data_IF_665600855802
#
_entry.id   IF_665600855802
#
_cell.length_a   1.000
_cell.length_b   1.000
_cell.length_c   1.000
_cell.angle_alpha   90.00
_cell.angle_beta   90.00
_cell.angle_gamma   90.00
#
_symmetry.space_group_name_H-M   'P 1'
#
loop_
_entity.id
_entity.type
_entity.pdbx_description
1 polymer ?
#
# COMPACT_ATOMS: atom_id res chain seq x y z
N UNK A 1 1.71 -22.33 25.42
CA UNK A 1 1.75 -21.11 24.48
C UNK A 1 3.12 -20.94 23.57
N UNK A 2 4.15 -20.92 24.36
CA UNK A 2 5.69 -20.98 23.55
C UNK A 2 5.69 -21.76 23.08
N UNK A 3 5.86 -23.16 23.50
CA UNK A 3 6.12 -24.17 22.81
C UNK A 3 5.70 -24.45 21.73
N UNK A 4 4.08 -24.11 21.45
CA UNK A 4 3.02 -24.46 20.06
C UNK A 4 3.72 -23.72 19.37
N UNK A 5 3.80 -22.58 19.37
CA UNK A 5 4.92 -21.49 18.69
C UNK A 5 5.78 -22.16 18.20
N UNK A 6 7.12 -22.23 19.29
CA UNK A 6 8.20 -23.63 19.09
C UNK A 6 7.94 -24.84 17.82
N UNK A 7 7.22 -25.42 18.07
CA UNK A 7 6.59 -26.41 16.94
C UNK A 7 5.99 -25.87 15.76
N UNK A 8 5.71 -24.84 15.64
CA UNK A 8 5.04 -24.31 14.40
C UNK A 8 6.45 -23.59 13.58
N UNK A 9 7.30 -23.28 14.18
CA UNK A 9 8.68 -22.50 13.80
C UNK A 9 9.82 -23.91 13.31
N UNK A 10 10.04 -24.93 13.68
CA UNK A 10 10.56 -25.91 13.26
C UNK A 10 10.51 -26.63 12.23
N UNK A 11 9.58 -26.33 11.39
CA UNK A 11 9.36 -26.45 10.21
C UNK A 11 10.21 -25.76 8.76
N UNK A 12 11.23 -25.21 9.43
CA UNK A 12 12.16 -24.65 9.03
C UNK A 12 13.60 -25.46 9.82
N UNK A 13 14.90 -24.91 8.51
CA UNK A 13 16.02 -25.57 9.06
C UNK A 13 16.27 -24.67 10.04
N UNK A 14 15.52 -23.90 10.74
CA UNK A 14 15.78 -22.84 11.99
C UNK A 14 15.83 -22.92 13.45
N UNK A 15 15.46 -24.41 13.66
CA UNK A 15 15.05 -24.62 14.49
C UNK A 15 16.25 -24.63 15.75
N UNK A 16 17.57 -24.48 15.99
CA UNK A 16 18.67 -23.77 16.71
C UNK A 16 18.71 -22.47 16.75
N UNK A 17 18.00 -21.78 15.50
CA UNK A 17 18.06 -20.47 16.12
C UNK A 17 16.73 -19.68 16.69
N UNK A 18 15.69 -20.68 16.91
CA UNK A 18 15.24 -20.39 17.69
C UNK A 18 15.43 -20.09 19.48
N UNK A 19 17.22 -20.46 19.44
CA UNK A 19 17.34 -19.90 20.86
C UNK A 19 18.15 -18.64 20.71
N UNK A 20 18.70 -17.78 19.98
CA UNK A 20 18.95 -17.08 19.44
C UNK A 20 18.54 -15.78 19.21
N UNK A 21 17.19 -14.89 19.91
CA UNK A 21 16.04 -14.40 19.71
C UNK A 21 16.97 -13.24 19.27
N UNK A 22 17.86 -12.49 19.40
CA UNK A 22 18.97 -11.51 18.64
C UNK A 22 18.83 -11.90 17.20
N UNK A 23 19.77 -13.15 17.10
CA UNK A 23 19.60 -12.84 15.43
C UNK A 23 18.58 -13.09 14.94
N UNK A 24 17.45 -13.73 15.53
CA UNK A 24 16.19 -13.75 14.53
C UNK A 24 15.33 -11.94 14.50
N UNK A 25 15.94 -11.36 15.26
CA UNK A 25 15.45 -9.96 15.24
C UNK A 25 16.07 -8.70 14.04
N UNK A 26 17.43 -9.25 14.13
CA UNK A 26 18.42 -8.62 13.17
C UNK A 26 17.91 -9.31 11.79
N UNK A 27 17.65 -10.71 11.77
CA UNK A 27 17.32 -10.60 10.44
C UNK A 27 16.20 -10.78 10.03
N UNK A 28 14.73 -10.43 10.97
CA UNK A 28 13.24 -9.77 10.50
C UNK A 28 13.63 -8.46 10.46
N UNK A 29 14.92 -7.77 10.71
CA UNK A 29 14.65 -6.26 10.28
C UNK A 29 15.61 -5.89 9.11
N UNK A 30 16.29 -7.04 8.74
CA UNK A 30 16.98 -6.96 7.36
C UNK A 30 15.73 -7.41 6.48
N UNK A 31 15.43 -8.65 6.69
CA UNK A 31 14.06 -8.79 5.88
C UNK A 31 12.91 -7.84 5.58
N UNK A 32 12.57 -7.06 6.96
CA UNK A 32 11.58 -6.24 6.64
C UNK A 32 11.94 -5.03 5.46
N UNK A 33 13.80 -4.70 5.76
CA UNK A 33 13.85 -3.29 4.46
C UNK A 33 14.50 -4.14 3.59
N UNK A 34 14.39 -5.34 2.91
CA UNK A 34 14.36 -6.11 1.70
C UNK A 34 12.99 -5.81 1.24
N UNK A 35 12.02 -6.08 2.01
CA UNK A 35 10.72 -6.42 1.67
C UNK A 35 10.03 -4.67 1.49
N UNK A 36 10.57 -3.67 1.65
CA UNK A 36 10.45 -2.34 2.11
C UNK A 36 10.97 -2.03 0.32
N UNK A 37 12.00 -1.99 0.18
CA UNK A 37 12.79 -2.28 -1.14
C UNK A 37 12.25 -2.61 -2.52
N UNK A 38 11.95 -3.80 -1.83
CA UNK A 38 11.44 -4.76 -3.46
C UNK A 38 9.71 -4.26 -3.07
N UNK A 39 8.87 -4.14 -2.27
CA UNK A 39 7.89 -3.40 -2.31
C UNK A 39 7.64 -2.25 -3.12
N UNK A 40 8.93 -1.12 -3.13
CA UNK A 40 8.40 -0.05 -4.34
C UNK A 40 9.12 -0.11 -5.66
N UNK A 41 10.42 -0.97 -5.29
CA UNK A 41 10.39 -2.01 -7.13
C UNK A 41 9.07 -2.33 -7.74
N UNK A 42 8.38 -2.96 -6.85
CA UNK A 42 7.06 -3.58 -7.94
C UNK A 42 6.33 -2.70 -7.98
N UNK A 43 5.65 -1.72 -7.00
CA UNK A 43 4.84 -1.10 -7.47
C UNK A 43 5.20 -0.09 -8.84
N UNK A 44 6.56 -0.16 -9.21
CA UNK A 44 6.86 1.09 -10.09
C UNK A 44 7.30 -0.11 -11.52
N UNK A 45 7.46 -1.36 -11.59
CA UNK A 45 7.89 -2.09 -12.51
C UNK A 45 6.49 -3.10 -12.78
N UNK A 46 5.89 -3.62 -11.50
CA UNK A 46 4.35 -4.19 -12.19
C UNK A 46 3.17 -3.07 -11.52
N UNK A 47 3.26 -2.40 -11.86
CA UNK A 47 2.15 -1.35 -11.69
C UNK A 47 0.91 -2.34 -12.08
N UNK A 48 0.35 -3.06 -13.28
CA UNK A 48 -0.44 -3.36 -13.31
C UNK A 48 -1.19 -4.60 -12.16
N UNK A 49 -0.19 -5.47 -11.72
CA UNK A 49 -0.90 -6.47 -10.99
C UNK A 49 -1.34 -5.51 -9.55
N UNK A 50 -0.57 -4.61 -8.74
CA UNK A 50 -1.41 -3.31 -8.20
C UNK A 50 -2.06 -2.81 -8.46
N UNK A 51 -2.60 -2.28 -9.77
CA UNK A 51 -3.73 -2.15 -10.08
C UNK A 51 -4.60 -2.54 -9.95
N UNK A 52 -4.56 -4.45 -10.29
CA UNK A 52 -5.77 -5.24 -10.48
C UNK A 52 -5.89 -5.63 -9.03
N UNK A 53 -4.70 -5.87 -8.17
CA UNK A 53 -5.25 -5.63 -6.70
C UNK A 53 -5.84 -4.24 -5.79
N UNK A 54 -5.99 -3.26 -6.87
CA UNK A 54 -6.32 -1.92 -6.11
C UNK A 54 -5.63 -1.42 -5.11
N UNK A 55 -4.36 -1.99 -4.34
CA UNK A 55 -3.57 -0.99 -3.70
C UNK A 55 -3.34 0.51 -4.28
N UNK A 56 -2.66 0.66 -5.52
CA UNK A 56 -2.41 1.16 -6.19
C UNK A 56 -3.60 2.08 -7.15
N UNK A 57 -4.23 3.06 -6.67
CA UNK A 57 -4.95 3.84 -7.73
C UNK A 57 -4.61 5.22 -8.09
N UNK A 58 -4.87 5.82 -9.56
CA UNK A 58 -4.15 7.05 -9.44
C UNK A 58 -4.74 7.73 -8.58
N UNK A 59 -4.42 8.90 -8.49
CA UNK A 59 -5.10 10.15 -7.29
C UNK A 59 -6.38 11.20 -7.75
N UNK A 60 -6.23 11.18 -9.42
CA UNK A 60 -7.34 11.86 -10.02
C UNK A 60 -8.48 10.40 -10.10
N UNK A 61 -8.77 9.11 -10.23
CA UNK A 61 -9.28 7.93 -9.55
C UNK A 61 -9.54 7.82 -8.52
N UNK A 62 -9.37 7.82 -7.32
CA UNK A 62 -9.68 8.47 -6.26
C UNK A 62 -10.52 9.49 -5.65
N UNK A 63 -10.38 10.53 -6.58
CA UNK A 63 -10.33 11.60 -6.01
C UNK A 63 -12.30 12.10 -6.46
N UNK A 64 -11.83 11.51 -8.03
CA UNK A 64 -13.08 11.12 -8.66
C UNK A 64 -14.02 9.89 -8.43
N UNK A 65 -14.20 8.87 -7.19
CA UNK A 65 -14.74 8.24 -7.01
C UNK A 65 -15.15 8.73 -5.51
N UNK A 66 -14.74 9.70 -5.37
CA UNK A 66 -15.06 10.31 -4.06
C UNK A 66 -16.07 11.26 -3.54
N UNK A 67 -17.03 11.28 -2.82
CA UNK A 67 -18.32 12.11 -3.04
C UNK A 67 -18.12 13.09 -2.81
N UNK A 68 -16.41 14.18 -1.85
CA UNK A 68 -15.96 15.06 -1.59
C UNK A 68 -15.45 15.99 -2.45
N UNK A 69 -15.61 15.47 -3.68
CA UNK A 69 -14.85 16.42 -5.26
C UNK A 69 -15.87 17.00 -5.19
N UNK A 70 -16.91 17.15 -4.93
CA UNK A 70 -18.39 18.06 -5.23
C UNK A 70 -18.16 19.65 -4.50
N UNK A 71 -17.55 19.53 -2.97
CA UNK A 71 -17.07 20.11 -2.18
C UNK A 71 -16.08 21.19 -2.53
N UNK A 72 -15.23 20.57 -3.02
CA UNK A 72 -13.92 20.91 -2.95
C UNK A 72 -13.22 21.79 -4.31
N UNK A 73 -14.08 21.33 -5.38
CA UNK A 73 -13.96 21.28 -6.80
C UNK A 73 -13.91 23.08 -7.28
N UNK A 74 -14.23 24.27 -6.69
CA UNK A 74 -14.39 25.51 -7.00
C UNK A 74 -13.08 26.05 -6.06
N UNK A 75 -12.69 25.53 -5.10
CA UNK A 75 -11.54 26.16 -3.71
C UNK A 75 -9.98 25.39 -5.08
N UNK A 76 -10.01 24.12 -4.92
CA UNK A 76 -9.21 23.45 -5.92
C UNK A 76 -9.12 24.25 -7.24
N UNK A 77 -10.00 24.99 -8.00
CA UNK A 77 -9.14 24.80 -9.31
C UNK A 77 -9.19 26.40 -9.05
N UNK A 78 -9.49 27.19 -8.13
CA UNK A 78 -8.65 28.41 -7.78
C UNK A 78 -7.29 28.44 -7.76
N UNK A 79 -7.05 27.55 -7.18
CA UNK A 79 -5.67 27.41 -6.82
C UNK A 79 -4.82 26.87 -8.28
N UNK A 80 -5.55 25.83 -8.88
CA UNK A 80 -5.45 25.25 -10.07
C UNK A 80 -5.05 26.35 -11.25
N UNK A 81 -5.56 27.17 -11.28
CA UNK A 81 -6.29 28.68 -12.58
C UNK A 81 -5.01 29.06 -12.06
N UNK A 82 -4.26 29.47 -10.97
CA UNK A 82 -2.74 30.18 -10.53
C UNK A 82 -1.86 29.38 -10.79
N UNK A 83 -1.47 27.84 -10.46
CA UNK A 83 -0.72 27.57 -11.01
C UNK A 83 -0.36 26.69 -12.21
N UNK A 84 -1.61 26.69 -13.19
CA UNK A 84 -1.58 25.96 -14.47
C UNK A 84 -2.51 26.97 -15.60
N UNK A 85 -3.18 28.02 -15.29
CA UNK A 85 -3.86 28.52 -16.09
C UNK A 85 -5.31 27.73 -16.76
N UNK A 86 -5.33 26.78 -15.83
CA UNK A 86 -6.72 25.99 -16.37
C UNK A 86 -7.66 25.01 -15.16
N UNK A 87 -8.68 25.10 -15.12
CA UNK A 87 -9.33 24.09 -14.47
C UNK A 87 -8.76 22.61 -14.32
N UNK A 88 -8.42 21.79 -13.31
CA UNK A 88 -8.19 20.45 -13.60
C UNK A 88 -9.26 19.18 -12.62
N UNK A 89 -9.67 20.33 -11.78
CA UNK A 89 -11.06 19.62 -11.20
C UNK A 89 -12.19 19.29 -11.58
N UNK A 90 -12.40 19.00 -12.56
CA UNK A 90 -13.64 18.94 -13.62
C UNK A 90 -14.96 17.60 -12.39
N UNK A 91 -16.51 18.25 -12.73
CA UNK A 91 -17.95 16.74 -12.80
C UNK A 91 -16.70 15.91 -13.20
N UNK A 92 -17.16 14.38 -12.45
CA UNK A 92 -17.11 12.96 -13.12
C UNK A 92 -17.61 12.98 -14.66
N UNK A 93 -19.03 13.55 -15.07
CA UNK A 93 -19.60 13.48 -15.80
C UNK A 93 -18.84 13.95 -17.01
N UNK A 94 -18.39 15.33 -16.85
CA UNK A 94 -17.99 16.50 -17.87
C UNK A 94 -16.48 15.95 -17.86
N UNK A 95 -15.60 15.17 -16.84
CA UNK A 95 -14.43 14.06 -17.26
C UNK A 95 -14.37 13.07 -18.00
N UNK A 96 -14.93 12.38 -17.59
CA UNK A 96 -15.74 11.44 -18.46
C UNK A 96 -16.01 11.43 -20.15
N UNK A 97 -16.65 12.93 -20.77
CA UNK A 97 -17.03 12.75 -22.24
C UNK A 97 -15.63 13.33 -22.58
N UNK A 98 -14.27 13.59 -21.60
CA UNK A 98 -13.46 13.83 -22.58
C UNK A 98 -12.83 13.30 -23.43
N UNK A 99 -11.95 13.38 -24.65
CA UNK A 99 -10.97 12.04 -25.32
C UNK A 99 -10.22 11.70 -23.96
N UNK A 100 -9.79 10.58 -24.16
CA UNK A 100 -8.36 9.80 -23.57
C UNK A 100 -7.31 10.39 -23.24
N UNK A 101 -6.78 10.95 -24.71
CA UNK A 101 -5.36 11.81 -24.40
C UNK A 101 -5.47 13.22 -23.22
N UNK A 102 -6.66 14.03 -23.38
CA UNK A 102 -7.19 14.90 -22.30
C UNK A 102 -7.39 14.72 -21.10
N UNK A 103 -7.84 13.36 -21.28
CA UNK A 103 -8.61 12.36 -19.65
C UNK A 103 -7.07 12.54 -18.98
N UNK A 104 -5.51 11.89 -19.65
CA UNK A 104 -4.30 11.52 -18.99
C UNK A 104 -3.51 12.95 -18.81
N UNK A 105 -4.11 13.68 -19.88
CA UNK A 105 -3.19 15.35 -19.14
C UNK A 105 -3.88 15.84 -17.87
N UNK A 106 -5.16 15.77 -17.88
CA UNK A 106 -5.41 16.26 -16.48
C UNK A 106 -4.87 15.64 -15.19
N UNK A 107 -5.54 14.31 -15.46
CA UNK A 107 -5.02 12.94 -14.31
C UNK A 107 -2.97 13.45 -13.80
N UNK A 108 -2.09 13.82 -15.27
CA UNK A 108 -1.73 14.01 -14.96
C UNK A 108 -0.87 15.63 -13.95
N UNK A 109 -1.64 16.35 -14.35
CA UNK A 109 -1.73 17.77 -13.82
C UNK A 109 -2.52 17.54 -12.02
N UNK A 110 -3.33 16.82 -12.17
CA UNK A 110 -3.55 16.54 -10.85
C UNK A 110 -2.66 15.93 -10.01
N UNK A 111 -2.05 15.05 -10.69
CA UNK A 111 -0.82 14.13 -9.94
C UNK A 111 0.36 15.41 -9.65
N UNK A 112 0.40 16.45 -10.29
CA UNK A 112 1.54 17.59 -9.90
C UNK A 112 1.24 18.16 -9.07
N UNK A 113 -0.33 18.76 -9.04
CA UNK A 113 -1.39 19.54 -8.09
C UNK A 113 -0.79 18.83 -6.91
N UNK A 114 -0.87 17.73 -6.28
CA UNK A 114 -1.12 17.05 -5.24
C UNK A 114 0.27 17.27 -4.53
N UNK A 115 1.26 16.78 -5.30
CA UNK A 115 2.62 17.05 -5.20
C UNK A 115 3.24 18.54 -4.12
N UNK A 116 2.58 19.78 -5.43
CA UNK A 116 2.77 20.61 -4.94
C UNK A 116 1.80 20.91 -3.93
N UNK A 117 0.71 20.84 -3.33
CA UNK A 117 -0.44 20.71 -2.46
C UNK A 117 0.95 20.07 -0.94
N UNK A 118 1.26 18.93 -1.07
CA UNK A 118 1.68 17.88 -0.27
C UNK A 118 2.55 18.64 0.42
N UNK A 119 3.88 20.02 -0.45
CA UNK A 119 5.01 20.04 0.02
C UNK A 119 4.22 21.83 0.67
N UNK A 120 3.59 22.00 -0.09
CA UNK A 120 2.91 23.77 0.69
C UNK A 120 2.24 23.43 1.84
N UNK A 121 1.35 22.07 1.76
CA UNK A 121 1.50 21.51 3.61
C UNK A 121 1.97 21.21 4.70
N UNK A 122 3.35 21.19 3.76
CA UNK A 122 4.38 19.95 5.15
C UNK A 122 5.00 21.46 5.24
N UNK A 123 5.01 22.64 4.34
CA UNK A 123 6.04 23.91 5.25
C UNK A 123 5.26 24.78 5.95
N UNK A 124 3.62 24.32 5.75
CA UNK A 124 3.08 24.90 6.87
C UNK A 124 2.80 24.32 8.33
N UNK A 125 3.27 22.56 8.44
CA UNK A 125 3.40 21.99 9.56
C UNK A 125 1.99 20.98 9.86
N UNK A 126 0.92 20.94 8.53
CA UNK A 126 -0.04 20.46 8.54
C UNK A 126 0.02 19.37 8.00
N UNK A 127 0.80 18.11 8.38
CA UNK A 127 0.71 17.17 7.36
C UNK A 127 1.12 15.95 8.63
N UNK A 128 0.73 15.95 9.94
CA UNK A 128 1.20 15.02 10.56
C UNK A 128 0.59 14.05 10.36
N UNK A 129 -0.78 14.70 10.65
CA UNK A 129 -2.09 13.48 10.11
C UNK A 129 -2.09 12.87 8.96
N UNK A 130 -1.71 12.69 7.97
CA UNK A 130 -2.12 13.04 6.55
C UNK A 130 -0.37 11.36 6.33
N UNK A 131 0.99 12.26 6.74
CA UNK A 131 1.90 10.96 7.29
C UNK A 131 1.54 9.83 8.07
N UNK A 132 1.26 9.87 9.09
CA UNK A 132 0.59 8.67 9.90
C UNK A 132 -0.41 7.80 8.63
N UNK A 133 -1.32 8.19 8.33
CA UNK A 133 -2.09 7.75 7.39
C UNK A 133 -1.36 7.53 5.78
N UNK A 134 -0.22 7.36 5.53
CA UNK A 134 0.52 7.58 4.57
C UNK A 134 1.57 6.32 5.21
N UNK A 135 2.06 6.21 6.80
CA UNK A 135 2.58 5.06 6.89
C UNK A 135 2.34 3.92 6.78
N UNK A 136 0.97 4.25 7.66
CA UNK A 136 -0.06 2.96 7.96
C UNK A 136 -0.30 2.33 6.60
N UNK A 137 -0.56 3.28 5.17
CA UNK A 137 -1.22 2.55 4.07
C UNK A 137 0.48 1.61 3.73
N UNK A 138 1.75 2.40 3.71
CA UNK A 138 2.88 1.35 3.10
C UNK A 138 3.27 0.26 4.20
N UNK A 139 2.92 0.71 5.48
CA UNK A 139 3.00 -0.49 6.43
C UNK A 139 1.86 -1.69 5.74
N UNK A 140 0.43 -1.77 5.80
CA UNK A 140 -0.57 -2.33 5.10
C UNK A 140 -0.09 -3.37 3.65
N UNK A 141 0.48 -2.25 2.89
CA UNK A 141 1.10 -2.75 1.72
C UNK A 141 2.32 -3.52 2.04
N UNK A 142 3.32 -3.68 2.30
CA UNK A 142 4.33 -4.14 2.52
C UNK A 142 3.96 -5.79 3.73
N UNK A 143 2.88 -5.74 4.49
CA UNK A 143 2.87 -6.80 5.26
C UNK A 143 1.86 -7.59 3.96
N UNK A 144 0.89 -6.98 2.89
CA UNK A 144 0.56 -7.62 2.05
C UNK A 144 1.59 -8.71 1.24
N UNK A 145 2.48 -7.77 0.67
CA UNK A 145 4.10 -8.55 0.02
C UNK A 145 4.30 -9.35 0.82
N UNK A 146 4.50 -9.13 1.87
CA UNK A 146 5.38 -9.92 3.25
C UNK A 146 5.16 -11.37 3.16
N UNK A 147 3.59 -11.00 3.62
CA UNK A 147 2.08 -12.48 3.31
C UNK A 147 2.40 -13.30 2.32
N UNK A 148 2.42 -12.53 0.95
CA UNK A 148 2.96 -13.11 -0.53
C UNK A 148 4.07 -14.21 -0.56
N UNK A 149 5.12 -13.46 0.27
CA UNK A 149 6.74 -14.05 -0.08
C UNK A 149 6.49 -15.32 0.98
N UNK A 150 6.42 -14.99 2.15
CA UNK A 150 5.88 -16.29 3.26
C UNK A 150 4.58 -17.61 2.50
N UNK A 151 3.80 -16.78 2.22
CA UNK A 151 3.14 -18.56 1.16
C UNK A 151 3.72 -18.86 0.23
N UNK A 152 4.53 -17.92 -0.67
CA UNK A 152 5.21 -18.47 -1.57
C UNK A 152 6.61 -19.80 -0.66
N UNK A 153 6.84 -18.81 0.04
CA UNK A 153 8.52 -19.78 0.75
C UNK A 153 7.77 -21.12 1.65
N UNK A 154 6.73 -21.00 2.15
CA UNK A 154 5.99 -22.03 2.78
C UNK A 154 5.70 -23.18 1.20
N UNK A 155 5.11 -22.53 0.12
CA UNK A 155 4.65 -23.48 -0.75
C UNK A 155 5.59 -23.90 -1.42
N UNK A 156 7.21 -23.64 -1.40
CA UNK A 156 8.48 -24.03 -1.74
C UNK A 156 8.43 -25.40 -1.06
N UNK A 157 8.82 -24.64 -0.02
CA UNK A 157 9.12 -25.71 1.27
C UNK A 157 8.78 -26.90 1.41
N UNK A 158 6.91 -26.89 1.30
CA UNK A 158 6.15 -28.29 1.61
C UNK A 158 6.80 -28.94 -0.04
N UNK A 159 6.86 -28.46 -1.11
CA UNK A 159 7.00 -28.97 -2.31
C UNK A 159 8.15 -29.68 -2.46
N UNK A 160 9.73 -29.11 -1.69
CA UNK A 160 10.76 -29.59 -1.59
C UNK A 160 10.52 -30.85 -0.57
N UNK A 161 9.85 -30.78 0.16
CA UNK A 161 9.40 -31.90 1.90
C UNK A 161 9.06 -33.22 0.76
N UNK A 162 7.95 -32.90 -0.35
CA UNK A 162 7.56 -34.08 -1.11
C UNK A 162 8.62 -34.70 -1.97
N UNK A 163 10.22 -34.20 -2.15
CA UNK A 163 11.21 -34.91 -2.71
C UNK A 163 11.66 -36.23 -1.73
N UNK A 164 10.94 -37.57 -1.81
CA UNK A 164 11.62 -38.70 -0.70
C UNK A 164 13.46 -38.76 -0.30
N UNK A 165 14.61 -38.03 -1.83
CA UNK A 165 15.58 -38.46 -1.66
C UNK A 165 16.17 -37.01 -0.46
N UNK A 166 15.73 -36.25 -0.19
CA UNK A 166 15.76 -35.20 0.46
C UNK A 166 15.58 -35.48 2.06
N UNK A 167 14.93 -36.75 2.72
CA UNK A 167 15.22 -37.03 3.80
C UNK A 167 14.47 -36.21 4.78
N UNK A 168 13.69 -35.07 4.21
CA UNK A 168 13.47 -34.24 5.60
C UNK A 168 12.63 -34.08 6.54
N UNK A 169 12.24 -33.56 7.22
CA UNK A 169 11.37 -34.29 8.65
C UNK A 169 10.08 -34.35 7.88
N UNK A 170 9.08 -35.01 8.64
CA UNK A 170 7.78 -35.11 7.88
C UNK A 170 6.57 -33.41 8.24
N UNK A 171 6.20 -32.52 7.46
CA UNK A 171 5.87 -31.63 7.23
C UNK A 171 4.52 -32.42 7.36
N UNK A 172 3.64 -32.43 8.28
CA UNK A 172 1.72 -32.41 8.70
C UNK A 172 1.07 -31.68 7.38
N UNK A 173 0.10 -32.15 6.31
CA UNK A 173 -0.53 -31.35 5.69
C UNK A 173 -1.38 -30.04 6.33
N UNK A 174 -1.68 -30.86 7.71
CA UNK A 174 -2.85 -29.97 7.66
C UNK A 174 -2.52 -28.32 8.38
N UNK A 175 -1.48 -28.69 9.34
CA UNK A 175 -0.05 -27.22 9.52
C UNK A 175 -0.22 -26.88 8.84
N UNK A 176 -0.01 -26.98 7.35
CA UNK A 176 0.81 -26.57 6.04
C UNK A 176 -0.12 -25.50 5.88
N UNK A 177 -1.39 -26.52 5.73
CA UNK A 177 -2.96 -25.95 5.33
C UNK A 177 -3.22 -24.64 6.41
N UNK A 178 -2.81 -24.66 7.30
CA UNK A 178 -3.67 -23.28 8.60
C UNK A 178 -2.27 -22.09 8.12
N UNK A 179 -1.16 -22.73 8.31
CA UNK A 179 -0.58 -21.68 7.48
C UNK A 179 -0.38 -20.76 6.42
N UNK A 180 -0.77 -21.59 5.88
CA UNK A 180 -1.35 -20.97 4.19
C UNK A 180 -2.40 -20.21 4.07
N UNK A 181 -3.46 -20.87 5.33
CA UNK A 181 -4.34 -19.92 5.28
C UNK A 181 -4.42 -18.89 5.84
N UNK A 182 -3.94 -18.87 6.79
CA UNK A 182 -3.27 -17.37 8.11
C UNK A 182 -2.92 -16.52 6.62
N UNK A 183 -1.95 -16.97 5.91
CA UNK A 183 -1.61 -16.18 5.19
C UNK A 183 -1.93 -15.16 4.28
N UNK A 184 -2.68 -16.24 3.23
CA UNK A 184 -4.13 -15.64 2.32
C UNK A 184 -4.92 -14.81 3.35
N UNK A 185 -5.39 -15.47 4.61
CA UNK A 185 -6.28 -14.16 5.18
C UNK A 185 -5.89 -12.86 5.57
N UNK A 186 -3.99 -12.67 5.66
CA UNK A 186 -3.81 -11.53 6.63
C UNK A 186 -3.41 -10.83 5.14
N UNK A 187 -3.22 -11.31 3.94
CA UNK A 187 -3.07 -10.60 2.60
C UNK A 187 -3.69 -10.12 2.23
N UNK A 188 -5.38 -10.71 2.22
CA UNK A 188 -6.74 -10.22 1.57
C UNK A 188 -6.69 -9.22 2.72
N UNK A 189 -6.92 -8.92 4.09
CA UNK A 189 -7.31 -7.88 4.72
C UNK A 189 -6.49 -6.48 4.79
N UNK A 190 -4.97 -6.89 4.49
CA UNK A 190 -4.05 -6.16 4.39
C UNK A 190 -4.67 -5.00 3.40
N UNK A 191 -4.35 -6.04 1.92
CA UNK A 191 -5.00 -4.92 0.91
C UNK A 191 -6.56 -3.89 0.94
N UNK A 192 -8.07 -4.78 1.43
CA UNK A 192 -8.20 -4.29 2.03
C UNK A 192 -8.36 -2.65 2.95
N UNK A 193 -7.50 -3.07 3.81
CA UNK A 193 -7.11 -2.01 5.15
C UNK A 193 -6.44 -0.25 4.73
N UNK A 194 -4.69 -1.41 3.71
CA UNK A 194 -3.93 -0.17 2.66
C UNK A 194 -5.04 0.58 1.90
N UNK A 195 -6.23 0.31 1.05
CA UNK A 195 -7.28 0.81 0.26
C UNK A 195 -7.85 1.54 0.79
N UNK A 196 -8.45 1.71 2.02
CA UNK A 196 -8.93 2.14 3.29
C UNK A 196 -8.03 3.72 3.42
N UNK A 197 -6.87 3.14 3.92
CA UNK A 197 -5.77 3.96 4.33
C UNK A 197 -5.50 5.15 3.34
N UNK A 198 -5.34 4.80 2.01
CA UNK A 198 -4.96 5.42 0.74
C UNK A 198 -6.13 6.48 0.53
N UNK A 199 -7.26 5.85 0.82
CA UNK A 199 -8.41 6.82 0.69
C UNK A 199 -8.58 7.95 1.59
N UNK A 200 -8.22 7.69 2.95
CA UNK A 200 -8.16 8.74 3.86
C UNK A 200 -7.51 9.35 3.95
N UNK A 201 -5.80 9.10 3.78
CA UNK A 201 -4.86 9.90 3.49
C UNK A 201 -5.16 11.11 2.53
N UNK A 202 -5.69 10.73 1.58
CA UNK A 202 -6.54 11.82 0.08
C UNK A 202 -7.17 12.40 0.73
N UNK A 203 -8.45 11.94 1.07
CA UNK A 203 -9.57 12.52 1.47
C UNK A 203 -8.75 13.82 2.62
N UNK A 204 -7.94 13.38 3.48
CA UNK A 204 -7.50 14.39 4.43
C UNK A 204 -6.60 15.40 4.08
N UNK A 205 -5.91 14.99 3.18
CA UNK A 205 -4.75 16.01 2.26
C UNK A 205 -5.46 16.92 1.86
N UNK A 206 -6.90 16.75 1.08
CA UNK A 206 -7.28 17.64 0.27
C UNK A 206 -8.29 18.54 1.18
N UNK A 207 -9.08 18.09 2.25
CA UNK A 207 -9.82 18.88 2.91
C UNK A 207 -8.54 19.55 3.77
N UNK A 208 -7.60 19.71 4.24
CA UNK A 208 -6.59 20.18 4.87
C UNK A 208 -5.94 21.61 4.29
N UNK A 209 -5.78 20.87 2.90
CA UNK A 209 -5.47 22.36 1.56
C UNK A 209 -6.86 22.82 1.08
N UNK A 210 -7.84 22.55 1.37
CA UNK A 210 -9.08 23.36 1.01
C UNK A 210 -9.58 24.30 2.22
N UNK A 211 -9.21 24.04 3.20
CA UNK A 211 -9.57 25.03 4.52
C UNK A 211 -9.05 25.62 4.96
N UNK A 212 -7.17 25.57 4.39
CA UNK A 212 -5.99 26.69 4.09
C UNK A 212 -6.14 27.71 3.01
N UNK A 213 -6.42 27.12 1.90
CA UNK A 213 -6.96 28.12 0.36
C UNK A 213 -8.02 29.01 1.01
N UNK A 214 -9.25 28.71 1.80
CA UNK A 214 -10.37 29.31 2.10
C UNK A 214 -9.84 30.56 2.94
N UNK A 215 -9.08 29.72 3.89
CA UNK A 215 -8.72 30.60 5.07
C UNK A 215 -8.09 31.81 4.47
N UNK A 216 -7.11 31.61 3.16
CA UNK A 216 -6.28 33.17 2.81
C UNK A 216 -7.11 33.86 2.20
N UNK A 217 -8.88 34.09 1.59
CA UNK A 217 -9.61 34.41 1.69
C UNK A 217 -9.62 35.87 2.17
#
# INVERSE_FOLDING_TARGET
>A
MLDEIRKLFCLLPLCDLTKQWDVILILSVIFGAVIYVVSFWLVHHWQWLYKFIGIYKHITQIYNQSDWHKHLGEGLNRRANEWYGSDIFLPVEAFNQLPKSEQEVISKKQDEFYDRMYYELDYLGKLEVPKAFQSFYLFFRNLFLASLVSALVLVVTYLINLIPALNLAYVDGERFGYLLALFVVTAAMSVVIARWYRQRMLHKMYWFFYTHINAQK
#
